data_IF_610973485736
#
_entry.id   IF_610973485736
#
_cell.length_a   1.000
_cell.length_b   1.000
_cell.length_c   1.000
_cell.angle_alpha   90.00
_cell.angle_beta   90.00
_cell.angle_gamma   90.00
#
_symmetry.space_group_name_H-M   'P 1'
#
loop_
_entity.id
_entity.type
_entity.pdbx_description
1 polymer ?
#
# COMPACT_ATOMS: atom_id res chain seq x y z
N UNK A 1 24.08 -14.73 32.45
CA UNK A 1 23.96 -13.74 31.75
C UNK A 1 23.29 -14.10 30.36
N UNK A 2 22.27 -13.96 29.80
CA UNK A 2 22.77 -14.32 28.45
C UNK A 2 22.40 -12.46 27.82
N UNK A 3 23.46 -12.30 26.84
CA UNK A 3 23.67 -11.36 26.10
C UNK A 3 22.72 -11.19 24.98
N UNK A 4 21.90 -10.35 24.93
CA UNK A 4 20.62 -10.59 23.98
C UNK A 4 21.05 -10.08 22.50
N UNK A 5 20.76 -10.69 20.95
CA UNK A 5 21.27 -10.16 20.10
C UNK A 5 20.44 -9.16 19.52
N UNK A 6 21.13 -7.82 19.40
CA UNK A 6 20.43 -6.30 18.69
C UNK A 6 20.37 -6.73 17.20
N UNK A 7 19.38 -6.39 17.00
CA UNK A 7 18.33 -6.70 15.61
C UNK A 7 18.85 -5.11 14.86
N UNK A 8 19.71 -5.05 13.65
CA UNK A 8 20.01 -4.45 12.99
C UNK A 8 19.50 -4.62 11.11
N UNK A 9 18.50 -6.05 11.59
CA UNK A 9 18.67 -6.59 9.42
C UNK A 9 17.42 -6.72 9.03
N UNK A 10 16.66 -6.00 9.84
CA UNK A 10 15.21 -5.27 9.31
C UNK A 10 14.81 -3.82 9.12
N UNK A 11 14.57 -3.18 8.00
CA UNK A 11 14.04 -2.36 7.96
C UNK A 11 12.87 -1.78 8.69
N UNK A 12 12.87 -1.32 9.73
CA UNK A 12 11.88 -1.04 10.86
C UNK A 12 11.94 0.24 11.08
N UNK A 13 10.53 1.01 10.94
CA UNK A 13 10.31 1.86 11.08
C UNK A 13 9.65 2.38 12.56
N UNK A 14 9.99 2.45 13.70
CA UNK A 14 9.96 2.64 14.80
C UNK A 14 9.73 3.90 15.32
N UNK A 15 9.78 5.44 14.59
CA UNK A 15 10.16 6.53 15.08
C UNK A 15 8.73 7.24 15.42
N UNK A 16 7.60 6.65 14.50
CA UNK A 16 6.45 7.16 14.61
C UNK A 16 4.73 6.76 15.28
N UNK A 17 5.48 5.74 15.75
CA UNK A 17 4.27 4.71 16.33
C UNK A 17 2.99 5.74 17.27
N UNK A 18 3.77 6.59 18.08
CA UNK A 18 2.70 7.28 19.03
C UNK A 18 2.15 8.09 18.35
N UNK A 19 2.32 8.35 17.28
CA UNK A 19 1.59 9.37 16.31
C UNK A 19 0.56 8.61 15.90
N UNK A 20 0.75 7.50 15.13
CA UNK A 20 -0.52 6.29 14.73
C UNK A 20 -1.07 6.07 15.55
N UNK A 21 -0.57 5.37 16.80
CA UNK A 21 -1.23 4.85 17.86
C UNK A 21 -2.62 5.87 18.61
N UNK A 22 -1.79 7.11 18.50
CA UNK A 22 -2.83 8.33 18.97
C UNK A 22 -4.16 8.26 18.07
N UNK A 23 -3.42 8.39 16.18
CA UNK A 23 -4.62 8.43 15.55
C UNK A 23 -5.52 7.49 15.23
N UNK A 24 -4.93 5.76 15.59
CA UNK A 24 -5.73 5.05 15.47
C UNK A 24 -6.97 4.83 16.64
N UNK A 25 -6.49 5.52 17.83
CA UNK A 25 -7.19 5.62 18.69
C UNK A 25 -8.74 6.31 18.31
N UNK A 26 -8.59 7.13 17.63
CA UNK A 26 -10.03 7.98 17.14
C UNK A 26 -10.90 7.01 16.79
N UNK A 27 -11.95 7.29 17.53
CA UNK A 27 -13.37 6.44 17.15
C UNK A 27 -13.67 6.47 15.72
N UNK A 28 -14.08 6.96 15.31
CA UNK A 28 -13.90 7.54 13.45
C UNK A 28 -13.24 6.76 12.37
N UNK A 29 -11.79 5.92 12.96
CA UNK A 29 -11.15 5.25 12.76
C UNK A 29 -11.49 4.01 12.54
N UNK A 30 -12.05 3.37 14.21
CA UNK A 30 -12.58 2.22 15.01
C UNK A 30 -13.36 1.54 14.49
N UNK A 31 -14.54 2.79 12.82
CA UNK A 31 -15.63 2.00 11.89
C UNK A 31 -15.37 0.78 11.27
N UNK A 32 -15.57 -0.61 11.43
CA UNK A 32 -15.88 -1.58 10.47
C UNK A 32 -17.32 -1.55 9.85
N UNK A 33 -17.25 -1.37 8.75
CA UNK A 33 -18.77 -1.69 8.00
C UNK A 33 -19.42 -3.09 7.69
N UNK A 34 -20.21 -3.45 7.27
CA UNK A 34 -20.30 -5.15 7.05
C UNK A 34 -19.42 -5.07 5.50
N UNK A 35 -19.93 -4.01 4.50
CA UNK A 35 -19.42 -4.24 3.04
C UNK A 35 -18.30 -3.97 2.85
N UNK A 36 -17.21 -3.41 4.26
CA UNK A 36 -15.59 -3.67 4.04
C UNK A 36 -15.24 -5.03 4.36
N UNK A 37 -16.11 -6.09 4.42
CA UNK A 37 -16.06 -7.51 4.81
C UNK A 37 -16.05 -8.87 3.67
N UNK A 38 -16.22 -7.94 2.43
CA UNK A 38 -16.80 -8.57 1.02
C UNK A 38 -16.06 -7.49 0.22
N UNK A 39 -14.74 -7.65 -0.06
CA UNK A 39 -14.22 -7.21 -1.34
C UNK A 39 -13.87 -7.52 -2.25
N UNK A 40 -14.48 -7.79 -3.42
CA UNK A 40 -14.52 -8.33 -4.54
C UNK A 40 -13.06 -7.69 -5.78
N UNK A 41 -13.01 -6.38 -5.53
CA UNK A 41 -11.81 -5.30 -6.60
C UNK A 41 -10.21 -5.49 -6.26
N UNK A 42 -9.79 -6.93 -6.82
CA UNK A 42 -8.15 -6.69 -6.95
C UNK A 42 -7.46 -5.62 -6.69
N UNK A 43 -7.81 -4.39 -6.94
CA UNK A 43 -7.00 -3.45 -7.26
C UNK A 43 -6.68 -2.27 -5.85
N UNK A 44 -7.53 -2.71 -5.25
CA UNK A 44 -8.32 -2.14 -3.94
C UNK A 44 -9.19 -0.63 -3.99
N UNK A 45 -10.35 -0.50 -3.10
CA UNK A 45 -11.07 0.24 -2.92
C UNK A 45 -10.64 2.01 -3.76
N UNK A 46 -11.73 2.28 -4.22
CA UNK A 46 -11.48 3.73 -4.83
C UNK A 46 -11.28 4.79 -3.89
N UNK A 47 -11.49 4.77 -2.75
CA UNK A 47 -11.75 5.63 -1.26
C UNK A 47 -9.86 5.62 -0.92
N UNK A 48 -9.49 4.19 -1.07
CA UNK A 48 -8.23 3.98 -0.49
C UNK A 48 -6.95 4.48 -1.81
N UNK A 49 -7.20 4.24 -2.82
CA UNK A 49 -6.49 4.77 -3.84
C UNK A 49 -7.05 5.96 -4.12
N UNK A 50 -7.65 7.05 -4.00
CA UNK A 50 -8.04 8.63 -3.74
C UNK A 50 -7.01 8.69 -2.75
N UNK A 51 -6.72 8.78 -1.76
CA UNK A 51 -6.06 8.93 -0.64
C UNK A 51 -4.70 8.51 -0.31
N UNK A 52 -4.57 7.18 -1.52
CA UNK A 52 -3.22 6.87 -1.93
C UNK A 52 -1.92 7.61 -2.91
N UNK A 53 -2.97 8.48 -4.14
CA UNK A 53 -2.71 9.22 -4.71
C UNK A 53 -2.45 10.52 -4.55
N UNK A 54 -2.79 10.77 -3.23
CA UNK A 54 -3.02 12.36 -2.95
C UNK A 54 -1.88 12.19 -2.04
N UNK A 55 -1.51 10.98 -1.23
CA UNK A 55 -0.78 11.50 -0.35
C UNK A 55 0.62 10.72 -1.19
N UNK A 56 0.71 10.28 -2.00
CA UNK A 56 1.86 10.08 -2.91
C UNK A 56 2.19 11.49 -3.98
N UNK A 57 0.85 11.98 -4.24
CA UNK A 57 1.16 13.32 -5.18
C UNK A 57 2.22 14.71 -3.88
N UNK A 58 1.50 14.62 -2.52
CA UNK A 58 2.21 15.32 -1.94
C UNK A 58 3.76 14.90 -1.27
N UNK A 59 3.74 13.36 -0.74
CA UNK A 59 4.99 13.03 -0.45
C UNK A 59 6.03 13.15 -1.07
N UNK A 60 6.13 12.86 -2.65
CA UNK A 60 7.36 12.57 -3.51
C UNK A 60 7.01 14.38 -4.58
N UNK A 61 6.26 15.14 -3.99
CA UNK A 61 5.91 16.39 -4.92
C UNK A 61 6.05 16.59 -6.20
N UNK A 62 4.98 15.71 -6.60
CA UNK A 62 4.98 15.04 -8.21
C UNK A 62 4.33 16.51 -9.05
N UNK A 63 4.47 16.42 -10.22
CA UNK A 63 4.63 17.52 -10.98
C UNK A 63 2.85 17.60 -11.72
N UNK A 64 3.25 16.21 -11.41
CA UNK A 64 1.20 16.49 -11.70
C UNK A 64 0.86 15.44 -10.90
N UNK A 65 -0.60 15.61 -10.29
CA UNK A 65 -1.54 14.67 -9.44
C UNK A 65 -1.70 13.11 -9.72
N UNK A 66 -1.43 12.36 -9.06
CA UNK A 66 -1.71 10.69 -9.70
C UNK A 66 -3.05 10.94 -10.01
N UNK A 67 -3.18 10.15 -10.85
CA UNK A 67 -4.84 9.42 -11.33
C UNK A 67 -4.89 8.14 -10.46
N UNK A 68 -6.00 8.31 -9.19
CA UNK A 68 -6.60 7.35 -8.52
C UNK A 68 -6.79 5.74 -9.52
N UNK A 69 -7.09 6.02 -11.28
CA UNK A 69 -7.84 4.83 -11.28
C UNK A 69 -6.40 3.92 -12.25
N UNK A 70 -5.05 4.97 -12.28
CA UNK A 70 -3.76 4.08 -12.40
C UNK A 70 -2.96 3.27 -11.17
N UNK A 71 -3.55 3.33 -10.03
CA UNK A 71 -3.04 3.05 -8.84
C UNK A 71 -3.65 1.33 -8.31
N UNK A 72 -2.92 0.72 -8.02
CA UNK A 72 -3.47 -0.76 -7.29
C UNK A 72 -2.94 -0.75 -6.11
N UNK A 73 -3.62 -1.50 -5.11
CA UNK A 73 -3.27 -1.47 -3.40
C UNK A 73 -2.00 -2.85 -3.48
N UNK A 74 -1.16 -3.16 -3.94
CA UNK A 74 -0.66 -4.12 -4.03
C UNK A 74 1.15 -3.71 -3.90
N UNK A 75 1.18 -4.14 -2.59
CA UNK A 75 3.01 -3.60 -2.38
C UNK A 75 3.70 -4.70 -2.28
N UNK A 76 3.85 -5.96 -1.58
CA UNK A 76 4.70 -7.34 -1.51
C UNK A 76 4.97 -8.01 -2.74
N UNK A 77 3.55 -8.05 -3.70
CA UNK A 77 3.57 -8.72 -4.74
C UNK A 77 3.59 -7.69 -5.90
N UNK A 78 4.03 -6.63 -5.71
CA UNK A 78 4.02 -5.27 -6.59
C UNK A 78 4.81 -5.92 -7.90
N UNK A 79 6.17 -5.90 -7.57
CA UNK A 79 6.84 -6.16 -8.61
C UNK A 79 6.83 -8.03 -9.44
N UNK A 80 6.58 -8.69 -8.62
CA UNK A 80 5.66 -9.87 -9.26
C UNK A 80 4.63 -9.90 -10.25
N UNK A 81 4.05 -8.86 -9.59
CA UNK A 81 2.94 -8.93 -10.50
C UNK A 81 3.13 -7.80 -12.03
N UNK A 82 3.70 -7.25 -11.61
CA UNK A 82 4.45 -6.32 -13.12
C UNK A 82 4.99 -7.40 -13.74
N UNK A 83 6.08 -8.19 -13.34
CA UNK A 83 7.16 -9.30 -14.43
C UNK A 83 5.94 -10.00 -14.51
N UNK A 84 4.51 -10.51 -14.00
CA UNK A 84 3.88 -11.35 -14.87
C UNK A 84 3.32 -10.90 -15.43
N UNK A 85 2.76 -9.64 -15.74
CA UNK A 85 1.82 -8.97 -16.81
C UNK A 85 2.82 -8.63 -17.65
N UNK A 86 4.12 -8.34 -18.01
CA UNK A 86 5.42 -8.08 -19.13
C UNK A 86 5.09 -9.29 -20.04
N UNK A 87 5.54 -10.99 -19.06
CA UNK A 87 5.52 -12.03 -19.86
C UNK A 87 4.32 -12.59 -20.33
N UNK A 88 3.43 -12.02 -19.83
CA UNK A 88 1.64 -12.34 -20.89
C UNK A 88 1.56 -11.40 -21.91
N UNK A 89 2.18 -10.13 -21.76
CA UNK A 89 2.31 -8.88 -23.12
C UNK A 89 3.54 -10.22 -24.68
N UNK A 90 4.77 -10.32 -23.83
CA UNK A 90 5.64 -11.10 -24.89
C UNK A 90 4.90 -12.15 -25.50
N UNK A 91 4.59 -13.07 -24.64
CA UNK A 91 3.41 -14.54 -25.37
C UNK A 91 2.72 -13.87 -26.66
N UNK A 92 1.74 -13.01 -25.98
CA UNK A 92 0.69 -12.24 -27.26
C UNK A 92 1.25 -11.95 -28.15
N UNK A 93 2.61 -11.20 -28.36
CA UNK A 93 2.98 -10.71 -29.65
C UNK A 93 4.07 -11.80 -30.30
N UNK A 94 4.37 -12.80 -29.86
CA UNK A 94 5.12 -13.77 -30.77
C UNK A 94 4.15 -14.81 -31.72
N UNK A 95 3.08 -14.56 -31.43
CA UNK A 95 1.80 -15.72 -32.17
C UNK A 95 1.78 -14.89 -33.25
#
# INVERSE_FOLDING_TARGET
MYEGIVDFGVSENKLMFDVFEKKLAEPKIQKLAPHMLFYDVMAGNMRFRGALAEFLTERLNAAKPLDPKNSCAVVCTAITTISNSFNHIELAYVG
#
